data_IF_888711639100
#
_entry.id   IF_888711639100
#
_cell.length_a   1.000
_cell.length_b   1.000
_cell.length_c   1.000
_cell.angle_alpha   90.00
_cell.angle_beta   90.00
_cell.angle_gamma   90.00
#
_symmetry.space_group_name_H-M   'P 1'
#
loop_
_entity.id
_entity.type
_entity.pdbx_description
1 polymer ?
#
# COMPACT_ATOMS: atom_id res chain seq x y z
N UNK A 1 -18.22 8.38 -9.58
CA UNK A 1 -16.53 8.32 -9.45
C UNK A 1 -16.01 8.18 -8.15
N UNK A 2 -16.69 9.27 -7.44
CA UNK A 2 -16.01 9.22 -6.04
C UNK A 2 -16.63 7.67 -5.46
N UNK A 3 -18.20 7.74 -5.57
CA UNK A 3 -18.49 6.85 -4.55
C UNK A 3 -18.18 5.49 -4.96
N UNK A 4 -17.53 5.12 -6.47
CA UNK A 4 -16.83 4.28 -6.75
C UNK A 4 -15.74 3.56 -6.26
N UNK A 5 -14.49 5.11 -6.02
CA UNK A 5 -13.43 5.02 -5.42
C UNK A 5 -13.26 4.51 -3.97
N UNK A 6 -14.82 5.07 -3.14
CA UNK A 6 -15.00 4.83 -1.81
C UNK A 6 -15.55 3.10 -1.64
N UNK A 7 -16.07 2.47 -2.25
CA UNK A 7 -16.20 1.02 -2.39
C UNK A 7 -14.86 0.35 -2.69
N UNK A 8 -14.18 1.01 -3.53
CA UNK A 8 -12.78 0.20 -4.04
C UNK A 8 -12.28 0.27 -2.73
N UNK A 9 -11.97 1.21 -2.09
CA UNK A 9 -11.19 1.64 -0.51
C UNK A 9 -11.67 0.48 0.35
N UNK A 10 -13.21 0.71 0.34
CA UNK A 10 -12.99 -0.44 1.82
C UNK A 10 -13.23 -1.62 1.50
N UNK A 11 -13.13 -2.70 -0.27
CA UNK A 11 -13.10 -3.73 -0.70
C UNK A 11 -11.20 -3.65 0.05
N UNK A 12 -10.26 -3.12 -0.34
CA UNK A 12 -8.78 -3.23 0.16
C UNK A 12 -8.42 -2.86 1.33
N UNK A 13 -9.53 -1.69 2.03
CA UNK A 13 -8.53 -1.91 3.69
C UNK A 13 -8.94 -3.09 4.23
N UNK A 14 -9.83 -3.90 4.71
CA UNK A 14 -9.98 -5.11 5.32
C UNK A 14 -8.37 -5.88 5.17
N UNK A 15 -7.57 -6.01 3.72
CA UNK A 15 -6.87 -6.82 3.41
C UNK A 15 -5.87 -5.89 3.87
N UNK A 16 -5.68 -5.18 3.73
CA UNK A 16 -4.24 -4.65 4.14
C UNK A 16 -4.17 -4.11 6.00
N UNK A 17 -5.29 -3.61 6.30
CA UNK A 17 -5.67 -3.91 7.82
C UNK A 17 -5.35 -5.52 8.33
N UNK A 18 -6.01 -6.52 7.63
CA UNK A 18 -5.64 -7.76 7.72
C UNK A 18 -3.80 -8.54 8.22
N UNK A 19 -3.40 -8.22 6.88
CA UNK A 19 -1.91 -8.22 6.53
C UNK A 19 -0.85 -7.99 7.75
N UNK A 20 -0.94 -6.23 7.79
CA UNK A 20 -0.14 -5.23 9.00
C UNK A 20 -0.75 -6.23 10.14
N UNK A 21 -1.74 -6.25 10.19
CA UNK A 21 -1.99 -6.76 12.27
C UNK A 21 -1.69 -7.98 12.12
N UNK A 22 -1.68 -8.71 11.21
CA UNK A 22 -0.97 -10.65 11.26
C UNK A 22 0.93 -10.00 11.66
N UNK A 23 1.40 -9.52 10.97
CA UNK A 23 2.57 -9.55 10.84
C UNK A 23 3.09 -8.69 12.10
N UNK A 24 2.51 -7.46 12.30
CA UNK A 24 2.81 -6.97 13.58
C UNK A 24 2.91 -7.96 14.78
N UNK A 25 1.27 -8.62 14.90
CA UNK A 25 1.50 -9.62 15.69
C UNK A 25 2.73 -10.88 15.98
N UNK A 26 2.93 -10.99 14.64
CA UNK A 26 4.15 -11.97 14.45
C UNK A 26 5.56 -11.35 14.62
N UNK A 27 5.56 -10.31 14.60
CA UNK A 27 7.20 -9.95 15.00
C UNK A 27 7.28 -9.32 16.45
N UNK A 28 6.11 -8.84 17.25
CA UNK A 28 6.44 -9.07 18.98
C UNK A 28 6.98 -9.73 19.42
N UNK A 29 6.96 -10.82 19.57
CA UNK A 29 7.65 -11.84 20.01
C UNK A 29 9.22 -11.48 19.96
N UNK A 30 9.52 -11.24 18.11
CA UNK A 30 10.98 -10.81 18.41
C UNK A 30 11.86 -9.87 19.16
N UNK A 31 10.78 -8.60 19.22
CA UNK A 31 10.80 -7.52 19.95
C UNK A 31 11.31 -7.68 21.56
N UNK A 32 10.11 -8.80 22.31
CA UNK A 32 10.74 -8.55 23.57
C UNK A 32 11.68 -10.27 23.39
N UNK A 33 12.00 -10.60 22.64
CA UNK A 33 13.14 -11.96 22.99
C UNK A 33 14.17 -11.83 23.68
N UNK A 34 14.46 -12.80 24.61
CA UNK A 34 15.67 -12.48 25.38
C UNK A 34 16.60 -13.84 25.04
N UNK A 35 17.80 -13.98 25.17
CA UNK A 35 18.46 -15.18 24.82
C UNK A 35 19.66 -14.66 23.87
N UNK A 36 20.06 -16.06 23.37
CA UNK A 36 21.06 -16.12 22.49
C UNK A 36 20.99 -15.37 21.23
N UNK A 37 21.53 -14.27 20.47
CA UNK A 37 21.34 -13.22 19.59
C UNK A 37 20.04 -12.57 20.08
N UNK A 38 19.81 -12.18 21.09
CA UNK A 38 18.17 -11.42 21.46
C UNK A 38 18.23 -10.31 20.91
N UNK A 39 19.28 -9.43 20.53
CA UNK A 39 20.07 -8.45 20.23
C UNK A 39 19.97 -8.04 18.75
N UNK A 40 19.91 -9.31 17.91
CA UNK A 40 19.97 -9.37 16.72
C UNK A 40 18.26 -9.70 16.20
N UNK A 41 18.10 -10.18 17.01
CA UNK A 41 16.04 -10.51 17.33
C UNK A 41 15.39 -9.05 16.98
N UNK A 42 15.52 -8.80 18.42
CA UNK A 42 15.15 -7.22 18.53
C UNK A 42 15.16 -6.10 17.70
N UNK A 43 16.79 -6.10 17.16
CA UNK A 43 16.98 -4.76 15.79
C UNK A 43 16.11 -4.97 14.78
N UNK A 44 15.83 -6.29 14.65
CA UNK A 44 14.69 -6.83 13.27
C UNK A 44 13.96 -6.13 13.73
N UNK A 45 13.18 -6.77 14.62
CA UNK A 45 11.89 -6.90 15.54
C UNK A 45 11.55 -5.62 15.14
N UNK A 46 12.02 -4.13 16.10
CA UNK A 46 11.73 -3.22 15.65
C UNK A 46 11.82 -2.17 14.57
N UNK A 47 13.08 -2.64 13.53
CA UNK A 47 13.30 -2.28 12.24
C UNK A 47 11.90 -2.56 11.57
N UNK A 48 11.76 -3.24 11.31
CA UNK A 48 10.53 -3.87 10.67
C UNK A 48 9.20 -3.65 11.34
N UNK A 49 9.16 -3.57 12.54
CA UNK A 49 7.32 -2.62 13.23
C UNK A 49 7.43 -1.33 12.67
N UNK A 50 8.94 -0.73 12.75
CA UNK A 50 8.47 0.87 11.96
C UNK A 50 7.75 0.89 10.70
N UNK A 51 8.89 -0.04 9.95
CA UNK A 51 8.99 -0.08 8.51
C UNK A 51 7.37 -0.22 8.46
N UNK A 52 6.79 -1.86 8.53
CA UNK A 52 5.47 -1.71 8.32
C UNK A 52 4.89 -0.82 8.41
N UNK A 53 4.51 -0.08 9.87
CA UNK A 53 4.04 1.42 9.92
C UNK A 53 4.36 2.34 9.26
N UNK A 54 5.18 2.41 8.85
CA UNK A 54 5.58 3.21 7.60
C UNK A 54 4.88 3.25 6.21
N UNK A 55 5.01 2.22 5.67
CA UNK A 55 5.41 1.29 4.79
C UNK A 55 3.16 1.41 4.52
N UNK A 56 2.48 0.86 5.42
CA UNK A 56 0.94 0.95 5.24
C UNK A 56 0.65 2.12 5.28
N UNK A 57 1.16 2.89 5.87
CA UNK A 57 0.85 4.63 5.94
C UNK A 57 0.72 5.26 4.05
N UNK A 58 2.36 4.84 3.99
CA UNK A 58 2.02 5.70 2.50
C UNK A 58 1.59 4.92 1.41
N UNK A 59 1.64 3.46 1.51
CA UNK A 59 0.76 2.53 0.50
C UNK A 59 -0.25 3.44 0.10
N UNK A 60 -1.54 3.56 1.49
CA UNK A 60 -2.64 3.89 1.75
C UNK A 60 -2.98 5.09 1.08
N UNK A 61 -1.90 6.00 1.05
CA UNK A 61 -2.04 7.59 0.23
C UNK A 61 -1.52 7.48 -1.10
N UNK A 62 -0.65 6.69 -1.16
CA UNK A 62 0.39 6.22 -2.36
C UNK A 62 -0.06 5.73 -3.84
N UNK A 63 -0.70 4.67 -3.41
CA UNK A 63 -1.94 3.71 -4.18
C UNK A 63 -2.44 4.41 -4.94
N UNK A 64 -3.43 4.62 -4.55
CA UNK A 64 -4.81 5.60 -4.85
C UNK A 64 -4.35 6.83 -5.63
N UNK A 65 -3.49 7.70 -5.60
CA UNK A 65 -2.81 8.91 -5.87
C UNK A 65 -2.01 8.47 -6.84
N UNK A 66 -1.19 7.65 -7.43
CA UNK A 66 -0.68 6.70 -8.20
C UNK A 66 -1.54 6.03 -8.73
N UNK A 67 -2.58 5.53 -8.91
CA UNK A 67 -3.75 5.29 -9.42
C UNK A 67 -3.84 5.98 -10.45
N UNK A 68 -5.06 7.09 -9.78
CA UNK A 68 -5.27 8.51 -10.33
C UNK A 68 -4.69 8.74 -11.35
N UNK A 69 -3.50 9.20 -10.84
CA UNK A 69 -2.02 9.52 -12.05
C UNK A 69 -2.16 9.26 -13.49
N UNK A 70 -1.84 7.74 -13.31
CA UNK A 70 -1.58 6.76 -14.32
C UNK A 70 -2.84 6.69 -15.25
N UNK A 71 -4.26 6.71 -14.48
CA UNK A 71 -5.13 6.53 -15.11
C UNK A 71 -5.75 7.35 -16.09
N UNK A 72 -5.33 9.13 -15.53
CA UNK A 72 -5.63 10.31 -16.31
C UNK A 72 -4.78 10.13 -17.44
N UNK A 73 -2.83 10.03 -17.09
CA UNK A 73 -1.70 9.56 -18.28
C UNK A 73 -2.55 9.27 -19.49
N UNK A 74 -3.42 7.90 -18.72
CA UNK A 74 -3.56 6.75 -19.71
C UNK A 74 -4.80 7.46 -20.65
N UNK A 75 -5.79 7.81 -20.26
CA UNK A 75 -7.16 8.48 -20.64
C UNK A 75 -6.55 9.29 -21.55
N UNK A 76 -5.62 10.63 -21.48
CA UNK A 76 -5.65 11.17 -21.95
C UNK A 76 -4.82 11.29 -23.51
N UNK A 77 -3.95 10.14 -22.96
CA UNK A 77 -3.70 9.28 -24.55
C UNK A 77 -4.59 8.68 -25.23
N UNK A 78 -5.66 8.15 -24.83
CA UNK A 78 -6.87 7.41 -25.18
C UNK A 78 -7.74 8.97 -26.29
N UNK A 79 -8.21 9.80 -25.92
CA UNK A 79 -8.58 11.06 -26.02
C UNK A 79 -7.93 11.59 -27.67
N UNK A 80 -6.83 11.46 -27.23
CA UNK A 80 -6.10 12.20 -28.74
C UNK A 80 -6.13 11.02 -29.85
N UNK A 81 -6.04 9.86 -29.58
CA UNK A 81 -6.30 8.65 -30.57
C UNK A 81 -7.30 8.70 -31.32
N UNK A 82 -8.75 9.01 -30.40
CA UNK A 82 -9.68 8.74 -31.03
C UNK A 82 -10.13 9.85 -31.94
N UNK A 83 -9.68 11.04 -31.96
CA UNK A 83 -9.58 12.03 -32.27
C UNK A 83 -8.90 12.57 -33.41
N UNK A 84 -8.16 11.73 -33.53
CA UNK A 84 -6.85 11.58 -35.14
C UNK A 84 -7.67 10.59 -36.02
N UNK A 85 -8.50 9.52 -35.18
CA UNK A 85 -8.86 8.71 -36.08
C UNK A 85 -10.18 8.74 -36.71
N UNK A 86 -11.14 10.27 -36.48
CA UNK A 86 -12.47 10.77 -37.05
C UNK A 86 -11.74 11.42 -37.75
N UNK A 87 -11.00 12.07 -38.15
CA UNK A 87 -10.59 12.84 -39.64
C UNK A 87 -10.06 12.52 -40.45
N UNK A 88 -9.91 11.61 -40.38
CA UNK A 88 -9.82 10.37 -42.13
C UNK A 88 -11.23 9.67 -42.62
#
# INVERSE_FOLDING_TARGET
VVQATLQAVRLRLRPIIMTSLAFILGVVPLMIASGAASISRQTIGWTVFGGMLAATSLAIFVVPVLYVLITKAAFRKRKIQVTTKLGE
#
